data_IF_272975666482
#
_entry.id   IF_272975666482
#
_cell.length_a   1.000
_cell.length_b   1.000
_cell.length_c   1.000
_cell.angle_alpha   90.00
_cell.angle_beta   90.00
_cell.angle_gamma   90.00
#
_symmetry.space_group_name_H-M   'P 1'
#
loop_
_entity.id
_entity.type
_entity.pdbx_description
1 polymer ?
#
# COMPACT_ATOMS: atom_id res chain seq x y z
N UNK A 1 27.87 38.75 5.61
CA UNK A 1 26.33 39.03 5.08
C UNK A 1 25.56 37.91 5.03
N UNK A 2 24.69 38.14 6.18
CA UNK A 2 23.82 37.31 6.74
C UNK A 2 22.65 36.93 6.06
N UNK A 3 22.42 35.65 5.18
CA UNK A 3 21.70 35.02 4.52
C UNK A 3 20.33 34.96 5.29
N UNK A 4 19.32 35.83 4.92
CA UNK A 4 17.89 35.51 5.67
C UNK A 4 16.97 34.23 5.06
N UNK A 5 16.77 33.98 5.60
CA UNK A 5 15.79 32.24 5.10
C UNK A 5 14.62 32.38 3.96
N UNK A 6 14.67 32.46 2.93
CA UNK A 6 13.72 32.61 2.13
C UNK A 6 12.84 32.06 2.82
N UNK A 7 11.39 33.06 2.64
CA UNK A 7 9.73 33.29 3.52
C UNK A 7 9.53 32.10 2.59
N UNK A 8 8.82 30.76 3.11
CA UNK A 8 8.41 29.74 2.12
C UNK A 8 6.54 30.47 1.76
N UNK A 9 6.66 30.17 -0.04
CA UNK A 9 5.32 30.63 -0.30
C UNK A 9 4.16 29.54 0.08
N UNK A 10 3.43 29.23 0.76
CA UNK A 10 2.62 28.30 0.81
C UNK A 10 1.27 28.41 -0.27
N UNK A 11 0.54 27.83 -1.26
CA UNK A 11 -0.08 27.57 -2.10
C UNK A 11 -0.72 26.21 -1.80
N UNK A 12 -2.48 26.77 -1.66
CA UNK A 12 -3.45 25.56 -1.45
C UNK A 12 -3.65 24.82 -3.14
N UNK A 13 -2.43 23.64 -2.72
CA UNK A 13 -2.68 22.88 -4.08
C UNK A 13 -3.96 21.89 -4.17
N UNK A 14 -4.86 22.40 -4.90
CA UNK A 14 -6.25 21.50 -5.16
C UNK A 14 -5.25 19.73 -5.77
N UNK A 15 -5.61 19.42 -4.80
CA UNK A 15 -5.34 17.56 -5.35
C UNK A 15 -6.29 17.16 -6.58
N UNK A 16 -5.71 16.84 -7.76
CA UNK A 16 -6.62 16.40 -8.75
C UNK A 16 -7.32 14.60 -8.14
N UNK A 17 -8.06 14.53 -8.98
CA UNK A 17 -8.71 13.42 -9.29
C UNK A 17 -7.90 11.85 -9.42
N UNK A 18 -6.60 11.97 -9.00
CA UNK A 18 -6.23 10.94 -9.05
C UNK A 18 -5.78 10.47 -7.88
N UNK A 19 -6.29 10.67 -6.90
CA UNK A 19 -6.00 10.06 -5.32
C UNK A 19 -7.07 8.30 -5.55
N UNK A 20 -6.67 7.66 -4.85
CA UNK A 20 -7.33 6.31 -4.94
C UNK A 20 -8.51 6.88 -4.06
N UNK A 21 -10.50 5.99 -4.08
CA UNK A 21 -11.10 6.81 -3.46
C UNK A 21 -10.75 6.28 -2.26
N UNK A 22 -11.15 7.41 -1.56
CA UNK A 22 -10.85 6.97 0.34
C UNK A 22 -12.28 6.90 1.33
N UNK A 23 -12.57 6.42 2.17
CA UNK A 23 -13.58 6.41 3.19
C UNK A 23 -12.95 6.12 4.48
N UNK A 24 -13.63 7.33 5.00
CA UNK A 24 -13.11 7.45 6.13
C UNK A 24 -11.20 7.34 6.79
N UNK A 25 -10.26 8.17 5.61
CA UNK A 25 -9.30 8.08 5.58
C UNK A 25 -8.73 6.94 5.27
N UNK A 26 -9.08 6.18 5.45
CA UNK A 26 -8.73 4.40 4.35
C UNK A 26 -8.82 4.50 3.09
N UNK A 27 -7.83 3.79 1.96
CA UNK A 27 -8.44 3.75 0.45
C UNK A 27 -9.64 2.59 0.79
N UNK A 28 -10.46 2.47 -0.46
CA UNK A 28 -11.56 1.47 -0.49
C UNK A 28 -11.05 -0.19 -0.73
N UNK A 29 -9.91 -0.53 -1.41
CA UNK A 29 -9.28 -1.61 -0.88
C UNK A 29 -8.93 -2.29 0.22
N UNK A 30 -8.38 -1.01 1.45
CA UNK A 30 -8.19 -1.55 3.05
C UNK A 30 -9.28 -1.53 3.67
N UNK A 31 -10.48 -0.77 3.18
CA UNK A 31 -12.08 -0.94 3.97
C UNK A 31 -12.29 -2.40 3.62
N UNK A 32 -12.68 -2.32 2.16
CA UNK A 32 -12.99 -4.16 1.40
C UNK A 32 -12.20 -5.16 2.50
N UNK A 33 -10.85 -4.66 2.06
CA UNK A 33 -9.82 -6.23 3.60
C UNK A 33 -10.77 -6.00 4.71
N UNK A 34 -10.43 -4.95 5.47
CA UNK A 34 -10.84 -4.71 7.00
C UNK A 34 -12.26 -5.80 6.75
N UNK A 35 -13.35 -5.23 6.04
CA UNK A 35 -14.67 -5.99 6.03
C UNK A 35 -14.59 -7.39 6.00
N UNK A 36 -14.18 -7.85 5.32
CA UNK A 36 -13.68 -9.04 4.77
C UNK A 36 -13.21 -9.94 6.10
N UNK A 37 -12.11 -9.42 6.64
CA UNK A 37 -11.57 -9.89 7.60
C UNK A 37 -12.34 -10.19 9.30
N UNK A 38 -13.18 -9.08 9.20
CA UNK A 38 -13.79 -8.64 10.53
C UNK A 38 -15.02 -9.39 10.32
N UNK A 39 -15.72 -9.89 9.11
CA UNK A 39 -16.94 -10.47 9.49
C UNK A 39 -16.39 -11.95 9.50
N UNK A 40 -14.79 -12.56 8.73
CA UNK A 40 -14.63 -14.01 8.90
C UNK A 40 -14.62 -13.93 10.90
N UNK A 41 -13.82 -13.04 11.12
CA UNK A 41 -13.43 -13.24 12.83
C UNK A 41 -14.66 -13.26 13.60
N UNK A 42 -15.53 -12.57 13.28
CA UNK A 42 -17.25 -12.27 13.69
C UNK A 42 -17.72 -13.80 13.45
N UNK A 43 -17.69 -14.45 12.36
CA UNK A 43 -18.35 -15.53 12.01
C UNK A 43 -17.23 -16.77 13.06
N UNK A 44 -16.43 -16.93 12.67
CA UNK A 44 -15.08 -17.90 13.51
C UNK A 44 -15.56 -18.04 15.16
N UNK A 45 -15.77 -16.61 15.74
CA UNK A 45 -15.91 -16.76 16.82
C UNK A 45 -17.20 -16.64 17.73
N UNK A 46 -18.25 -16.18 16.29
CA UNK A 46 -19.71 -16.71 16.75
C UNK A 46 -20.31 -15.31 17.89
N UNK A 47 -19.21 -14.43 18.13
CA UNK A 47 -19.80 -13.10 18.98
C UNK A 47 -20.27 -11.98 18.21
N UNK A 48 -20.85 -11.13 18.56
CA UNK A 48 -20.87 -9.50 18.27
C UNK A 48 -19.90 -8.62 18.51
N UNK A 49 -19.26 -9.11 19.64
CA UNK A 49 -18.17 -8.27 20.29
C UNK A 49 -17.08 -8.32 18.86
N UNK A 50 -16.94 -9.79 18.76
CA UNK A 50 -15.44 -9.70 17.60
C UNK A 50 -15.47 -8.74 16.63
N UNK A 51 -16.97 -8.17 15.92
CA UNK A 51 -16.76 -7.10 15.00
C UNK A 51 -16.33 -5.81 15.66
N UNK A 52 -15.86 -5.30 16.74
CA UNK A 52 -15.31 -4.50 17.01
C UNK A 52 -13.56 -4.62 17.06
N UNK A 53 -12.93 -5.67 16.54
CA UNK A 53 -12.09 -5.73 16.00
C UNK A 53 -11.73 -5.40 14.61
N UNK A 54 -12.87 -4.92 13.76
CA UNK A 54 -12.28 -4.17 13.03
C UNK A 54 -12.28 -2.99 12.85
N UNK A 55 -12.72 -2.11 14.01
CA UNK A 55 -11.99 -0.65 14.20
C UNK A 55 -10.62 -0.55 14.84
N UNK A 56 -10.42 -1.92 15.37
CA UNK A 56 -8.72 -1.97 15.48
C UNK A 56 -8.67 -1.69 14.08
N UNK A 57 -8.54 -2.81 13.40
CA UNK A 57 -7.25 -3.03 12.01
C UNK A 57 -8.17 -1.63 11.01
N UNK A 58 -9.05 -1.18 11.48
CA UNK A 58 -9.24 0.25 10.65
C UNK A 58 -8.70 1.47 11.38
N UNK A 59 -7.99 1.56 12.28
CA UNK A 59 -7.11 2.64 12.86
C UNK A 59 -5.83 2.15 12.21
N UNK A 60 -5.18 0.92 12.23
CA UNK A 60 -4.09 0.44 11.92
C UNK A 60 -3.83 1.05 10.33
N UNK A 61 -4.82 0.37 9.43
CA UNK A 61 -4.52 0.81 8.31
C UNK A 61 -4.75 2.13 7.54
N UNK A 62 -5.44 2.74 9.14
CA UNK A 62 -5.28 4.60 8.61
C UNK A 62 -3.80 5.01 8.84
N UNK A 63 -3.26 4.32 9.99
CA UNK A 63 -1.63 4.80 9.90
C UNK A 63 -1.13 4.49 8.72
N UNK A 64 -1.33 3.30 8.26
CA UNK A 64 -0.65 2.84 7.05
C UNK A 64 -0.67 3.54 5.56
N UNK A 65 -2.01 3.69 5.60
CA UNK A 65 -2.54 4.50 4.37
C UNK A 65 -1.83 5.99 4.48
N UNK A 66 -1.41 6.89 6.21
CA UNK A 66 -0.82 7.93 5.96
C UNK A 66 0.39 8.35 5.71
N UNK A 67 1.44 6.86 5.31
CA UNK A 67 2.48 7.13 5.15
C UNK A 67 2.81 6.79 3.23
N UNK A 68 1.75 6.37 2.55
CA UNK A 68 1.35 5.94 1.39
C UNK A 68 0.48 5.64 1.28
N UNK A 69 -0.45 6.16 0.16
CA UNK A 69 -1.92 6.18 -0.49
C UNK A 69 -2.14 4.94 -1.18
N UNK A 70 -1.39 4.71 -2.34
CA UNK A 70 -1.06 3.12 -2.86
C UNK A 70 -0.18 2.37 -2.30
N UNK A 71 -0.36 2.18 -1.42
CA UNK A 71 0.36 0.81 -0.31
C UNK A 71 -0.80 -0.57 -0.70
N UNK A 72 -1.88 -0.30 -0.46
CA UNK A 72 -2.30 -1.69 -0.38
C UNK A 72 -2.79 -2.12 -1.81
N UNK A 73 -3.16 -1.12 -2.93
CA UNK A 73 -3.04 -1.21 -4.56
C UNK A 73 -1.88 -2.06 -4.57
N UNK A 74 -0.42 -1.53 -4.68
CA UNK A 74 0.53 -2.40 -4.72
C UNK A 74 0.84 -3.64 -3.88
N UNK A 75 0.25 -3.58 -2.78
CA UNK A 75 0.48 -4.94 -2.41
C UNK A 75 -0.57 -6.05 -2.75
N UNK A 76 -2.03 -5.57 -3.45
CA UNK A 76 -2.97 -6.49 -4.27
C UNK A 76 -2.12 -6.94 -5.38
N UNK A 77 -1.25 -5.56 -6.42
CA UNK A 77 -0.50 -6.09 -7.46
C UNK A 77 0.30 -7.10 -7.00
N UNK A 78 1.53 -7.13 -6.66
CA UNK A 78 1.91 -7.99 -5.58
C UNK A 78 1.67 -9.17 -5.06
N UNK A 79 0.46 -9.72 -5.08
CA UNK A 79 -0.24 -10.56 -4.60
C UNK A 79 -0.45 -11.59 -5.93
N UNK A 80 -1.25 -10.88 -6.88
CA UNK A 80 -1.86 -11.27 -8.09
C UNK A 80 -0.57 -11.61 -8.67
N UNK A 81 0.62 -10.99 -8.69
CA UNK A 81 1.92 -10.99 -9.95
C UNK A 81 2.72 -11.89 -9.21
N UNK A 82 3.77 -11.68 -8.27
CA UNK A 82 4.65 -12.20 -7.64
C UNK A 82 4.24 -13.33 -6.45
N UNK A 83 3.06 -13.06 -5.82
CA UNK A 83 2.56 -13.88 -4.43
C UNK A 83 2.12 -15.08 -5.63
N UNK A 84 1.19 -15.30 -6.20
CA UNK A 84 0.19 -16.35 -6.98
C UNK A 84 2.01 -17.39 -7.69
N UNK A 85 2.92 -16.77 -7.91
CA UNK A 85 4.00 -17.54 -8.53
C UNK A 85 4.48 -18.82 -7.44
N UNK A 86 3.64 -20.11 -7.77
CA UNK A 86 4.65 -21.02 -6.72
C UNK A 86 6.09 -21.62 -6.83
N UNK A 87 6.76 -21.29 -8.56
CA UNK A 87 7.94 -21.62 -8.94
C UNK A 87 8.95 -20.38 -9.11
N UNK A 88 8.61 -19.49 -7.94
CA UNK A 88 9.45 -18.08 -8.12
C UNK A 88 11.05 -18.38 -7.47
N UNK A 89 10.84 -19.81 -6.37
CA UNK A 89 12.09 -20.27 -6.02
C UNK A 89 12.96 -20.73 -7.43
N UNK A 90 12.47 -21.83 -8.02
CA UNK A 90 13.20 -22.48 -9.52
C UNK A 90 13.76 -21.57 -10.59
N UNK A 91 12.59 -20.59 -10.68
CA UNK A 91 12.98 -19.60 -11.66
C UNK A 91 13.85 -18.17 -11.62
N UNK A 92 13.90 -17.68 -9.51
CA UNK A 92 14.62 -16.84 -9.34
C UNK A 92 13.50 -15.22 -9.84
N UNK A 93 12.60 -15.70 -10.71
CA UNK A 93 11.39 -14.29 -10.34
C UNK A 93 10.14 -15.11 -10.40
N UNK A 94 8.99 -13.82 -10.82
CA UNK A 94 7.83 -14.27 -11.27
C UNK A 94 7.32 -14.57 -12.55
N UNK A 95 8.32 -14.98 -13.30
CA UNK A 95 8.50 -14.54 -15.16
C UNK A 95 8.82 -15.71 -15.43
N UNK A 96 8.60 -16.81 -15.96
CA UNK A 96 8.74 -17.96 -16.73
C UNK A 96 9.54 -17.96 -17.79
N UNK A 97 10.46 -16.76 -17.80
CA UNK A 97 11.78 -16.61 -18.70
C UNK A 97 12.77 -17.39 -18.45
N UNK A 98 13.27 -17.80 -19.78
CA UNK A 98 14.78 -19.07 -19.71
C UNK A 98 15.91 -17.79 -19.65
N UNK A 99 15.52 -16.49 -19.88
CA UNK A 99 16.48 -15.35 -20.29
C UNK A 99 16.79 -14.76 -18.75
N UNK A 100 17.83 -14.78 -18.42
CA UNK A 100 18.52 -14.10 -16.87
C UNK A 100 17.80 -12.67 -16.89
N UNK A 101 17.07 -12.57 -15.77
CA UNK A 101 16.61 -10.86 -15.05
C UNK A 101 17.90 -9.85 -15.07
N UNK A 102 18.39 -9.61 -15.71
CA UNK A 102 19.02 -8.79 -16.18
C UNK A 102 18.13 -7.03 -15.41
N UNK A 103 18.66 -7.10 -14.19
CA UNK A 103 17.64 -5.69 -13.47
C UNK A 103 19.20 -4.49 -14.37
N UNK A 104 18.59 -3.59 -15.06
CA UNK A 104 19.32 -2.63 -15.79
C UNK A 104 18.91 -1.54 -14.77
N UNK A 105 18.56 -1.50 -13.44
CA UNK A 105 18.51 -0.33 -12.77
C UNK A 105 19.59 0.17 -12.03
N UNK A 106 20.16 1.20 -11.84
CA UNK A 106 21.58 1.57 -11.37
C UNK A 106 20.98 2.25 -10.22
N UNK A 107 21.39 2.30 -9.10
CA UNK A 107 21.17 3.43 -7.87
C UNK A 107 22.05 5.08 -8.35
N UNK A 108 23.04 4.94 -9.23
CA UNK A 108 22.83 5.96 -10.25
C UNK A 108 21.88 6.64 -10.01
N UNK A 109 20.87 6.11 -11.23
CA UNK A 109 19.72 6.50 -12.19
C UNK A 109 18.84 7.30 -11.19
N UNK A 110 18.79 6.90 -9.53
CA UNK A 110 17.91 7.71 -8.95
C UNK A 110 18.46 8.83 -7.68
N UNK A 111 19.84 9.16 -8.50
CA UNK A 111 19.82 10.49 -7.29
C UNK A 111 20.50 10.16 -5.99
N UNK A 112 20.53 9.14 -5.61
CA UNK A 112 21.25 8.33 -4.24
C UNK A 112 22.22 8.11 -4.01
N UNK A 113 23.22 8.21 -5.22
CA UNK A 113 24.39 8.41 -4.64
C UNK A 113 25.36 9.51 -5.10
#
# INVERSE_FOLDING_TARGET
MSISKPVLEEDTLFIACTRPAMFAGVTMEAMGMNVIATTIFYLAAGSVVYALVGVVFHCIFRALVRHDHNMFRIAVAWVETRGRSRNTSLWGGGSITPLRLSRRFDERDLGLA
#
